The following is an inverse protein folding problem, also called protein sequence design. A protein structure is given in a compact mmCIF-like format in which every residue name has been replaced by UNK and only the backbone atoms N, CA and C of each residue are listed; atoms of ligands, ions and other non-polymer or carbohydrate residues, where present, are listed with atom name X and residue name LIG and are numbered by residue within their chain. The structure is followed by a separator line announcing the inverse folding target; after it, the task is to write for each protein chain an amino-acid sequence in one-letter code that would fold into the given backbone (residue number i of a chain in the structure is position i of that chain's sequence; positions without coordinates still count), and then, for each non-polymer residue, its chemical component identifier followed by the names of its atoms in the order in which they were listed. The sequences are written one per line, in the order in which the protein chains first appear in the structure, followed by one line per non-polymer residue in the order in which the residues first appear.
data_IF_612842575204
#
_entry.id   IF_612842575204
#
_cell.length_a   1.000
_cell.length_b   1.000
_cell.length_c   1.000
_cell.angle_alpha   90.00
_cell.angle_beta   90.00
_cell.angle_gamma   90.00
#
_symmetry.space_group_name_H-M   'P 1'
#
loop_
_entity.id
_entity.type
_entity.pdbx_description
1 polymer ?
#
# COMPACT_ATOMS: atom_id res chain seq x y z
N UNK A 1 -47.66 -1.89 -34.64
CA UNK A 1 -47.31 -1.26 -33.05
C UNK A 1 -45.79 -1.93 -32.73
N UNK A 2 -45.44 -0.61 -33.07
CA UNK A 2 -43.75 -1.07 -33.20
C UNK A 2 -43.77 -0.39 -31.52
N UNK A 3 -42.57 -1.08 -30.98
CA UNK A 3 -42.53 -1.13 -29.67
C UNK A 3 -41.19 0.36 -29.47
N UNK A 4 -41.81 0.91 -28.55
CA UNK A 4 -40.91 2.43 -28.06
C UNK A 4 -39.80 1.53 -27.31
N UNK A 5 -38.32 1.34 -28.02
CA UNK A 5 -37.78 1.03 -26.65
C UNK A 5 -37.60 1.87 -25.49
N UNK A 6 -37.36 1.62 -24.59
CA UNK A 6 -37.13 1.77 -23.42
C UNK A 6 -35.68 2.62 -23.25
N UNK A 7 -35.46 3.83 -23.27
CA UNK A 7 -34.57 4.76 -22.94
C UNK A 7 -34.13 4.30 -21.50
N UNK A 8 -32.80 3.87 -21.20
CA UNK A 8 -32.40 3.67 -19.98
C UNK A 8 -31.67 4.81 -20.34
N UNK A 9 -32.16 5.93 -19.49
CA UNK A 9 -31.40 7.10 -19.21
C UNK A 9 -30.78 6.24 -17.26
N UNK A 10 -29.12 6.08 -17.96
CA UNK A 10 -28.47 6.18 -16.49
C UNK A 10 -27.80 7.53 -16.07
N UNK A 11 -28.43 7.43 -14.27
CA UNK A 11 -28.19 8.48 -13.95
C UNK A 11 -26.54 8.88 -13.74
N UNK A 12 -25.41 8.59 -14.24
CA UNK A 12 -24.01 8.98 -14.20
C UNK A 12 -23.77 9.34 -15.09
N UNK A 13 -23.25 10.89 -15.32
CA UNK A 13 -22.96 10.97 -17.04
C UNK A 13 -22.05 10.16 -17.78
N UNK A 14 -22.15 10.19 -18.52
CA UNK A 14 -21.23 9.82 -19.53
C UNK A 14 -19.93 10.12 -19.59
N UNK A 15 -19.02 8.90 -20.02
CA UNK A 15 -17.80 9.37 -19.91
C UNK A 15 -17.79 10.26 -20.85
N UNK A 16 -16.12 10.91 -20.65
CA UNK A 16 -15.83 11.96 -21.25
C UNK A 16 -15.21 11.52 -22.66
N UNK A 17 -16.24 11.81 -23.71
CA UNK A 17 -16.28 11.54 -25.16
C UNK A 17 -15.09 11.68 -25.97
N UNK A 18 -14.40 12.72 -25.34
CA UNK A 18 -12.94 13.57 -25.88
C UNK A 18 -12.08 12.52 -25.82
N UNK A 19 -11.85 11.69 -24.91
CA UNK A 19 -11.02 10.97 -24.91
C UNK A 19 -11.00 9.26 -25.51
N UNK A 20 -12.32 8.86 -25.28
CA UNK A 20 -12.55 7.78 -25.34
C UNK A 20 -12.42 7.39 -26.89
N UNK A 21 -12.19 8.35 -27.90
CA UNK A 21 -11.97 8.00 -29.26
C UNK A 21 -10.58 8.03 -29.58
N UNK A 22 -9.62 8.15 -28.65
CA UNK A 22 -8.26 8.24 -28.78
C UNK A 22 -7.49 6.91 -28.07
N UNK A 23 -8.26 6.01 -27.08
CA UNK A 23 -7.85 4.92 -26.84
C UNK A 23 -8.16 3.76 -27.79
N UNK A 24 -8.45 4.03 -28.94
CA UNK A 24 -8.30 2.68 -29.73
C UNK A 24 -7.19 1.30 -29.69
N UNK A 25 -7.31 0.21 -30.54
CA UNK A 25 -6.13 -0.58 -30.06
C UNK A 25 -5.56 -0.38 -31.20
N UNK A 26 -5.38 0.16 -32.30
CA UNK A 26 -4.61 0.54 -33.41
C UNK A 26 -3.65 1.77 -33.01
N UNK A 27 -4.21 2.95 -31.78
CA UNK A 27 -3.59 3.92 -30.99
C UNK A 27 -2.79 3.24 -30.34
N UNK A 28 -2.63 2.49 -29.45
CA UNK A 28 -1.82 1.96 -28.29
C UNK A 28 -1.21 1.64 -29.20
N UNK A 29 -1.62 -0.02 -30.24
CA UNK A 29 -0.14 -0.72 -30.72
C UNK A 29 0.40 0.65 -31.39
N UNK A 30 0.76 1.80 -31.72
CA UNK A 30 1.45 2.64 -32.31
C UNK A 30 1.49 4.33 -31.57
N UNK A 31 1.45 3.55 -30.31
CA UNK A 31 1.71 4.54 -29.38
C UNK A 31 1.48 5.99 -29.68
N UNK A 32 0.24 6.39 -29.97
CA UNK A 32 -0.56 7.50 -30.29
C UNK A 32 -1.50 7.90 -29.09
N UNK A 33 -1.53 7.34 -28.45
CA UNK A 33 -2.65 7.11 -27.33
C UNK A 33 -1.94 8.52 -26.60
N UNK A 34 -2.85 9.69 -25.79
CA UNK A 34 -2.55 10.74 -25.09
C UNK A 34 -1.92 10.22 -23.87
N UNK A 35 -0.57 10.66 -23.38
CA UNK A 35 -0.34 10.51 -21.94
C UNK A 35 -1.27 10.94 -20.75
N UNK A 36 -1.53 10.97 -19.98
CA UNK A 36 -2.21 11.42 -18.70
C UNK A 36 -1.49 13.40 -18.83
N UNK A 37 -2.17 14.06 -18.17
CA UNK A 37 -1.73 15.65 -18.21
C UNK A 37 -0.83 15.67 -17.40
N UNK A 38 0.13 16.09 -17.38
CA UNK A 38 0.78 16.44 -16.39
C UNK A 38 0.36 17.15 -14.85
N UNK A 39 0.68 16.88 -13.87
CA UNK A 39 -0.01 16.96 -12.25
C UNK A 39 -0.07 18.29 -12.46
N UNK A 40 -1.17 19.22 -11.81
CA UNK A 40 -1.35 20.50 -11.49
C UNK A 40 -0.24 21.21 -10.02
N UNK A 41 0.79 21.35 -10.32
CA UNK A 41 1.60 22.29 -9.82
C UNK A 41 1.37 23.55 -8.89
N UNK A 42 0.04 24.35 -9.39
CA UNK A 42 -0.31 25.44 -8.49
C UNK A 42 -1.23 24.86 -7.40
N UNK A 43 -2.98 24.87 -8.12
CA UNK A 43 -3.97 24.68 -6.93
C UNK A 43 -4.98 23.68 -7.77
N UNK A 44 -5.97 23.20 -7.31
CA UNK A 44 -6.51 22.36 -7.88
C UNK A 44 -8.15 22.39 -6.73
N UNK A 45 -9.30 22.58 -7.34
CA UNK A 45 -10.47 22.81 -6.82
C UNK A 45 -10.99 20.80 -6.71
N UNK A 46 -11.21 20.90 -5.00
CA UNK A 46 -11.79 19.16 -4.79
C UNK A 46 -13.10 19.75 -4.12
N UNK A 47 -14.22 19.22 -4.80
CA UNK A 47 -15.74 19.35 -3.85
C UNK A 47 -15.45 20.84 -3.51
N UNK A 48 -15.36 21.54 -4.48
CA UNK A 48 -15.68 22.98 -4.07
C UNK A 48 -14.98 23.73 -3.11
N UNK A 49 -13.62 23.43 -3.09
CA UNK A 49 -12.91 23.66 -1.96
C UNK A 49 -11.33 23.84 -2.91
N UNK A 50 -10.98 25.28 -3.23
CA UNK A 50 -9.66 25.44 -3.77
C UNK A 50 -8.17 25.02 -3.02
N UNK A 51 -7.69 24.05 -3.06
CA UNK A 51 -6.46 23.64 -2.69
C UNK A 51 -4.71 24.22 -3.58
N UNK A 52 -4.39 24.12 -2.47
CA UNK A 52 -2.66 24.29 -2.83
C UNK A 52 -1.92 23.57 -2.75
N UNK A 53 -0.92 23.19 -3.53
CA UNK A 53 0.00 22.45 -3.45
C UNK A 53 1.02 22.52 -2.03
N UNK A 54 1.57 23.93 -1.70
CA UNK A 54 2.15 24.67 -0.86
C UNK A 54 1.36 24.97 0.44
N UNK A 55 0.11 24.36 0.69
CA UNK A 55 -0.24 24.48 1.80
C UNK A 55 -0.40 23.45 2.98
N UNK A 56 -0.39 23.85 4.15
CA UNK A 56 -0.26 23.05 5.08
C UNK A 56 -1.62 22.08 4.71
N UNK A 57 -1.45 20.32 4.50
CA UNK A 57 -2.66 19.76 4.56
C UNK A 57 -3.40 19.95 5.24
N UNK A 58 -3.65 20.20 6.75
CA UNK A 58 -4.21 20.56 7.20
C UNK A 58 -4.43 22.40 7.20
N UNK A 59 -5.21 22.62 7.47
CA UNK A 59 -5.37 24.57 7.31
C UNK A 59 -5.29 24.77 8.37
N UNK A 60 -4.55 26.25 8.88
CA UNK A 60 -4.69 27.12 9.94
C UNK A 60 -6.10 27.28 10.86
N UNK A 61 -6.44 27.23 11.77
CA UNK A 61 -7.44 27.99 12.45
C UNK A 61 -7.98 28.66 12.40
N UNK A 62 -6.79 29.90 12.24
CA UNK A 62 -7.20 31.50 12.09
C UNK A 62 -7.12 31.54 10.67
N UNK A 63 -6.64 30.40 9.25
CA UNK A 63 -7.45 30.91 7.98
C UNK A 63 -8.68 30.74 7.57
N UNK A 64 -9.43 29.58 8.69
CA UNK A 64 -10.46 29.11 9.04
C UNK A 64 -11.47 29.91 10.23
N UNK A 65 -10.46 31.48 10.10
CA UNK A 65 -11.36 32.29 10.85
C UNK A 65 -12.06 32.50 12.71
N UNK A 66 -11.49 31.27 13.02
CA UNK A 66 -11.19 30.72 14.32
C UNK A 66 -9.89 31.44 15.25
N UNK A 67 -10.41 32.00 16.45
CA UNK A 67 -9.43 32.16 17.37
C UNK A 67 -8.91 31.05 18.15
N UNK A 68 -7.46 30.68 17.87
CA UNK A 68 -6.33 29.86 18.81
C UNK A 68 -6.97 29.80 20.32
N UNK A 69 -7.14 28.63 20.66
CA UNK A 69 -7.85 28.46 22.51
C UNK A 69 -6.34 28.10 22.96
N UNK A 70 -5.46 28.47 22.41
CA UNK A 70 -3.99 27.41 22.78
C UNK A 70 -2.79 27.89 22.32
N UNK A 71 -1.70 28.09 23.06
CA UNK A 71 -0.41 28.08 22.34
C UNK A 71 -0.21 27.74 21.53
N UNK A 72 1.23 28.16 21.12
CA UNK A 72 1.61 27.80 19.60
C UNK A 72 2.79 26.55 19.63
N UNK A 73 3.50 26.49 20.94
CA UNK A 73 4.42 25.21 21.64
C UNK A 73 3.60 24.66 22.79
N UNK A 74 2.60 23.46 22.77
CA UNK A 74 2.49 22.90 23.57
C UNK A 74 2.42 21.35 23.44
N UNK A 75 1.90 20.78 24.56
CA UNK A 75 1.52 19.40 24.40
C UNK A 75 0.43 19.00 23.85
N UNK A 76 0.18 18.37 23.03
CA UNK A 76 -1.16 18.61 22.34
C UNK A 76 -2.02 17.29 23.05
N UNK A 77 -1.18 16.55 23.91
CA UNK A 77 -2.37 15.13 24.75
C UNK A 77 -2.52 15.77 25.69
N UNK A 78 -2.14 16.74 26.20
CA UNK A 78 -2.51 17.51 27.10
C UNK A 78 -3.80 18.44 26.96
N UNK A 79 -3.47 19.52 26.42
CA UNK A 79 -4.08 20.38 25.52
C UNK A 79 -5.61 19.62 25.13
N UNK A 80 -5.62 18.29 24.22
CA UNK A 80 -6.87 17.28 23.89
C UNK A 80 -7.71 17.43 25.18
N UNK A 81 -6.86 16.48 26.71
CA UNK A 81 -7.65 16.50 27.51
C UNK A 81 -8.37 17.74 28.01
N UNK A 82 -7.65 18.58 28.04
CA UNK A 82 -7.89 19.97 28.65
C UNK A 82 -9.62 20.41 28.12
N UNK A 83 -9.18 20.12 26.48
CA UNK A 83 -10.18 20.45 25.55
C UNK A 83 -11.72 19.75 25.92
N UNK A 84 -11.28 18.52 26.18
CA UNK A 84 -12.35 17.12 26.06
C UNK A 84 -13.19 17.45 27.72
N UNK A 85 -12.17 17.71 28.90
CA UNK A 85 -12.76 18.27 30.37
C UNK A 85 -13.76 19.39 30.20
N UNK A 86 -13.15 20.47 29.18
CA UNK A 86 -13.81 21.87 28.68
C UNK A 86 -15.71 21.43 28.29
N UNK A 87 -14.98 20.66 27.42
CA UNK A 87 -16.35 20.29 26.52
C UNK A 87 -17.78 19.41 27.18
N UNK A 88 -17.10 18.38 27.86
CA UNK A 88 -17.85 17.75 29.35
C UNK A 88 -18.52 18.81 29.99
N UNK A 89 -18.00 19.92 30.49
CA UNK A 89 -18.61 20.87 31.83
C UNK A 89 -19.26 21.72 31.04
N UNK A 90 -18.97 22.36 29.52
CA UNK A 90 -20.02 22.68 28.56
C UNK A 90 -21.32 22.37 28.76
N UNK A 91 -21.10 20.77 28.54
CA UNK A 91 -22.23 20.23 28.04
C UNK A 91 -23.37 19.78 29.17
N UNK A 92 -22.71 20.10 30.45
CA UNK A 92 -23.40 19.93 31.53
C UNK A 92 -24.43 21.06 31.89
N UNK A 93 -23.46 22.42 31.86
CA UNK A 93 -23.99 23.67 32.32
C UNK A 93 -25.31 24.01 30.93
N UNK A 94 -25.19 23.06 29.77
CA UNK A 94 -25.93 22.98 29.10
C UNK A 94 -27.21 22.81 29.28
N UNK A 95 -27.18 21.29 30.06
CA UNK A 95 -28.20 20.62 30.46
C UNK A 95 -28.71 21.17 31.42
N UNK A 96 -28.08 21.95 32.46
CA UNK A 96 -28.63 22.59 33.65
C UNK A 96 -29.33 23.82 33.28
N UNK A 97 -28.82 24.66 32.38
CA UNK A 97 -29.46 25.84 31.29
C UNK A 97 -30.89 25.17 31.07
N UNK A 98 -30.76 23.70 29.96
CA UNK A 98 -32.34 23.43 29.76
C UNK A 98 -33.08 23.32 30.41
N UNK A 99 -33.07 22.69 32.15
CA UNK A 99 -33.50 22.39 32.91
C UNK A 99 -34.50 23.49 33.62
N UNK A 100 -33.23 24.76 33.79
CA UNK A 100 -33.81 25.74 34.60
C UNK A 100 -34.34 27.12 33.41
N UNK A 101 -33.55 27.21 32.47
CA UNK A 101 -34.58 28.44 31.63
C UNK A 101 -34.60 27.90 29.82
N UNK A 102 -35.32 27.05 29.74
CA UNK A 102 -35.40 26.47 28.35
C UNK A 102 -35.38 27.68 27.18
N UNK A 103 -36.11 28.81 27.32
CA UNK A 103 -35.77 29.82 26.73
C UNK A 103 -34.67 30.82 26.40
N UNK A 104 -34.39 30.64 26.88
CA UNK A 104 -33.05 31.84 27.58
C UNK A 104 -32.23 31.58 25.93
N UNK A 105 -31.65 33.22 25.59
CA UNK A 105 -30.63 33.27 24.47
C UNK A 105 -29.29 32.46 24.79
N UNK A 106 -29.56 32.56 26.35
CA UNK A 106 -27.85 31.90 26.55
C UNK A 106 -27.50 30.52 26.15
N UNK A 107 -28.62 29.79 25.92
CA UNK A 107 -28.71 27.77 25.17
C UNK A 107 -28.20 28.52 23.95
N UNK A 108 -27.92 29.27 23.37
CA UNK A 108 -27.26 29.48 21.58
C UNK A 108 -26.14 30.03 21.57
N UNK A 109 -25.54 30.51 22.94
CA UNK A 109 -24.83 31.23 22.87
C UNK A 109 -23.38 30.00 23.69
N UNK A 110 -24.21 28.72 24.53
CA UNK A 110 -23.47 27.59 25.01
C UNK A 110 -23.28 26.39 23.66
N UNK A 111 -24.58 26.16 23.15
CA UNK A 111 -24.25 25.43 21.39
C UNK A 111 -23.13 26.13 20.82
N UNK A 112 -22.86 27.07 20.64
CA UNK A 112 -21.93 27.98 19.81
C UNK A 112 -20.51 27.90 20.81
N UNK A 113 -20.44 27.57 21.59
CA UNK A 113 -19.11 27.71 22.64
C UNK A 113 -18.73 25.68 22.50
N UNK A 114 -19.90 25.15 22.84
CA UNK A 114 -19.67 23.77 21.79
C UNK A 114 -19.30 23.29 20.71
N UNK A 115 -19.82 24.19 20.03
CA UNK A 115 -19.29 24.25 18.49
C UNK A 115 -17.98 24.58 18.36
N UNK A 116 -17.31 25.28 18.84
CA UNK A 116 -15.68 25.68 19.10
C UNK A 116 -14.96 25.16 19.18
N UNK A 117 -15.36 24.33 20.31
CA UNK A 117 -14.73 23.26 20.91
C UNK A 117 -14.63 21.71 20.32
N UNK A 118 -15.56 21.47 19.75
CA UNK A 118 -15.31 20.53 18.09
C UNK A 118 -14.41 21.11 17.14
N UNK A 119 -14.43 22.36 16.90
CA UNK A 119 -13.87 22.60 15.91
C UNK A 119 -12.93 22.39 16.18
N UNK A 120 -12.22 22.74 17.48
CA UNK A 120 -10.45 22.72 17.87
C UNK A 120 -9.99 21.16 18.43
N UNK A 121 -10.99 20.64 19.11
CA UNK A 121 -10.63 18.53 19.11
C UNK A 121 -10.03 18.48 17.50
N UNK A 122 -10.74 18.99 16.86
CA UNK A 122 -10.69 18.30 15.21
C UNK A 122 -9.65 18.78 14.99
N UNK A 123 -9.16 20.01 14.84
CA UNK A 123 -8.17 20.80 14.05
C UNK A 123 -6.99 19.67 15.01
N UNK A 124 -6.67 19.65 16.12
CA UNK A 124 -5.57 19.26 17.07
C UNK A 124 -5.48 17.82 16.59
N UNK A 125 -6.67 16.82 16.44
CA UNK A 125 -7.13 15.49 16.01
C UNK A 125 -6.05 15.32 14.92
N UNK A 126 -6.54 16.26 13.67
CA UNK A 126 -6.10 16.49 12.60
C UNK A 126 -4.81 16.17 12.34
N UNK A 127 -4.37 17.89 13.49
CA UNK A 127 -2.12 17.82 13.23
C UNK A 127 -1.86 16.55 13.96
N UNK A 128 -2.49 15.76 14.36
CA UNK A 128 -1.56 14.47 14.93
C UNK A 128 -1.63 13.08 13.96
N UNK A 129 -2.44 13.62 12.60
CA UNK A 129 -2.46 12.20 11.70
C UNK A 129 -1.26 12.21 11.09
N UNK A 130 -0.38 13.24 10.88
CA UNK A 130 1.17 13.10 10.02
C UNK A 130 1.76 11.96 10.71
N UNK A 131 1.90 12.25 12.33
CA UNK A 131 2.39 11.56 13.43
C UNK A 131 1.82 10.21 13.53
N UNK A 132 0.09 10.15 13.55
CA UNK A 132 0.06 8.68 13.37
C UNK A 132 0.64 7.80 12.43
N UNK A 133 0.24 8.53 10.81
CA UNK A 133 1.08 7.49 9.93
C UNK A 133 2.36 7.34 10.21
N UNK A 134 3.36 7.91 10.46
CA UNK A 134 4.70 7.62 10.84
C UNK A 134 4.76 6.68 11.83
N UNK A 135 4.00 6.36 12.96
CA UNK A 135 3.81 4.95 14.19
C UNK A 135 3.37 4.20 13.67
N UNK A 136 2.23 4.27 12.35
CA UNK A 136 1.80 2.63 11.85
C UNK A 136 2.89 2.39 11.16
N UNK A 137 3.41 3.20 9.85
CA UNK A 137 4.36 2.76 9.09
C UNK A 137 5.35 1.48 10.09
N UNK A 138 6.19 2.45 11.02
CA UNK A 138 7.05 1.91 11.87
C UNK A 138 6.47 0.61 12.45
N UNK A 139 5.52 0.50 12.89
CA UNK A 139 4.63 -0.93 13.74
C UNK A 139 4.83 -1.80 12.22
N UNK A 140 4.49 -1.43 11.32
CA UNK A 140 3.95 -2.26 9.92
C UNK A 140 4.86 -3.04 9.49
N UNK A 141 6.66 -2.09 9.63
CA UNK A 141 7.88 -2.46 8.94
C UNK A 141 8.54 -3.15 10.45
N UNK A 142 8.28 -2.91 11.04
CA UNK A 142 9.11 -4.06 12.11
C UNK A 142 7.58 -5.80 12.24
N UNK A 143 6.74 -5.31 12.18
CA UNK A 143 6.21 -6.67 11.42
C UNK A 143 6.42 -7.29 10.55
N UNK A 144 6.62 -6.62 9.44
CA UNK A 144 7.65 -7.26 8.24
C UNK A 144 8.73 -7.48 8.52
N UNK A 145 9.88 -7.36 9.37
CA UNK A 145 11.19 -7.50 9.64
C UNK A 145 10.98 -8.97 10.47
N UNK A 146 10.03 -9.25 11.82
CA UNK A 146 9.86 -10.13 12.43
C UNK A 146 9.32 -11.35 11.63
N UNK A 147 8.31 -10.99 10.50
CA UNK A 147 7.80 -12.03 9.64
C UNK A 147 8.96 -12.39 8.36
N UNK A 148 9.88 -11.33 8.19
CA UNK A 148 11.18 -12.05 7.41
C UNK A 148 12.16 -12.95 8.08
N UNK A 149 12.80 -12.75 9.49
CA UNK A 149 13.61 -13.44 10.50
C UNK A 149 12.53 -14.88 10.59
N UNK A 150 11.52 -15.13 10.78
CA UNK A 150 10.70 -16.19 11.12
C UNK A 150 10.68 -17.07 10.23
N UNK A 151 10.77 -16.65 8.66
CA UNK A 151 10.09 -17.45 7.18
C UNK A 151 11.92 -17.54 7.20
N UNK A 152 13.14 -16.62 7.35
CA UNK A 152 14.30 -17.03 6.92
C UNK A 152 14.82 -18.49 8.05
N UNK A 153 14.25 -17.92 9.23
CA UNK A 153 14.77 -19.37 10.56
C UNK A 153 14.12 -20.88 9.89
N UNK A 154 12.42 -20.56 9.44
CA UNK A 154 11.72 -21.92 9.03
C UNK A 154 12.91 -22.14 7.87
N UNK A 155 13.24 -21.79 7.04
CA UNK A 155 13.81 -22.16 5.76
C UNK A 155 15.12 -22.59 6.11
N UNK A 156 16.17 -22.43 7.18
CA UNK A 156 17.26 -22.69 7.92
C UNK A 156 16.78 -24.34 8.27
N UNK A 157 15.80 -24.23 9.14
CA UNK A 157 15.34 -25.81 9.87
C UNK A 157 15.01 -26.61 8.50
N UNK A 158 14.61 -26.30 7.37
CA UNK A 158 14.07 -27.28 6.73
C UNK A 158 15.58 -27.80 5.87
N UNK A 159 16.39 -26.65 5.55
CA UNK A 159 17.24 -27.26 4.67
C UNK A 159 18.36 -28.01 5.54
N UNK A 160 18.19 -28.10 6.82
CA UNK A 160 19.13 -28.53 7.66
C UNK A 160 18.27 -30.07 7.96
N UNK A 161 17.14 -30.30 7.69
CA UNK A 161 16.34 -31.48 7.94
C UNK A 161 16.77 -31.94 6.50
N UNK A 162 16.66 -31.15 5.37
CA UNK A 162 17.07 -31.69 4.14
C UNK A 162 18.25 -32.83 3.47
N UNK A 163 19.35 -31.42 4.26
CA UNK A 163 20.75 -32.38 4.43
C UNK A 163 20.80 -33.22 5.39
N UNK A 164 20.12 -33.73 6.62
CA UNK A 164 20.32 -35.00 7.56
C UNK A 164 19.94 -36.12 6.25
N UNK A 165 18.45 -35.77 5.84
CA UNK A 165 18.11 -36.51 4.80
C UNK A 165 18.63 -37.25 3.83
N UNK A 166 19.17 -36.67 3.04
CA UNK A 166 20.75 -36.71 2.19
C UNK A 166 21.38 -36.92 2.69
N UNK A 167 22.39 -37.16 3.78
CA UNK A 167 23.18 -37.79 4.39
C UNK A 167 22.91 -39.05 4.89
N UNK A 168 21.83 -39.39 5.43
CA UNK A 168 21.19 -40.50 5.67
C UNK A 168 20.84 -41.56 4.43
N UNK A 169 20.59 -40.80 3.40
CA UNK A 169 20.47 -42.00 2.29
C UNK A 169 22.24 -42.56 1.74
N UNK A 170 22.84 -41.07 1.79
CA UNK A 170 23.94 -41.63 1.43
C UNK A 170 24.54 -42.56 2.62
N UNK A 171 24.82 -42.32 3.72
CA UNK A 171 25.31 -43.64 4.88
C UNK A 171 24.12 -44.83 4.48
N UNK A 172 23.09 -45.29 3.92
CA UNK A 172 22.55 -46.08 3.76
C UNK A 172 22.58 -47.08 1.86
N UNK A 173 23.58 -46.16 1.56
CA UNK A 173 23.55 -46.95 0.23
C UNK A 173 24.95 -47.69 0.48
N UNK A 174 24.81 -49.06 -0.23
CA UNK A 174 25.83 -50.07 0.10
C UNK A 174 27.19 -49.86 -0.17
N UNK A 175 28.73 -49.94 0.28
CA UNK A 175 29.65 -49.77 -0.06
C UNK A 175 30.01 -50.39 -1.49
N UNK A 176 29.87 -49.94 -2.70
CA UNK A 176 30.23 -50.91 -4.01
C UNK A 176 31.50 -50.98 -4.19
N UNK A 177 31.96 -51.81 -3.85
CA UNK A 177 33.10 -52.37 -3.95
C UNK A 177 33.58 -52.24 -5.36
N UNK A 178 34.69 -51.74 -5.82
CA UNK A 178 34.88 -51.72 -7.58
C UNK A 178 34.66 -53.30 -8.09
N UNK A 179 34.46 -54.37 -7.58
CA UNK A 179 34.27 -55.42 -8.29
C UNK A 179 32.55 -55.58 -8.72
N UNK A 180 31.59 -54.31 -8.14
CA UNK A 180 30.36 -54.51 -9.02
C UNK A 180 30.44 -53.44 -10.70
N UNK A 181 30.99 -53.04 -10.23
CA UNK A 181 30.96 -51.58 -11.64
C UNK A 181 31.88 -52.29 -12.95
N UNK A 182 32.04 -53.35 -12.95
CA UNK A 182 33.08 -53.51 -13.89
C UNK A 182 32.04 -54.75 -14.74
N UNK A 183 31.12 -54.89 -14.47
CA UNK A 183 29.50 -55.85 -14.76
C UNK A 183 28.86 -55.46 -15.84
N UNK A 184 29.08 -53.77 -15.77
CA UNK A 184 27.65 -53.14 -16.45
C UNK A 184 28.66 -51.99 -17.71
N UNK A 185 29.64 -52.07 -17.45
CA UNK A 185 30.36 -51.07 -19.13
C UNK A 185 30.13 -52.07 -20.30
N UNK A 186 29.25 -51.95 -21.13
CA UNK A 186 29.25 -51.93 -22.43
C UNK A 186 30.13 -50.72 -23.15
N UNK A 187 31.03 -50.90 -24.21
CA UNK A 187 31.94 -50.01 -24.23
C UNK A 187 31.19 -48.89 -25.42
N UNK A 188 31.36 -47.72 -24.73
CA UNK A 188 30.53 -46.28 -25.58
C UNK A 188 31.79 -46.03 -26.57
N UNK A 189 31.69 -46.43 -28.00
CA UNK A 189 32.16 -45.76 -29.39
C UNK A 189 32.46 -44.41 -29.07
N UNK A 190 33.77 -43.89 -28.54
CA UNK A 190 34.09 -42.38 -28.93
C UNK A 190 34.56 -42.45 -30.19
N UNK A 191 34.38 -41.52 -31.12
CA UNK A 191 34.88 -41.39 -32.59
C UNK A 191 36.20 -40.17 -32.26
N UNK A 192 37.32 -40.13 -32.49
CA UNK A 192 38.17 -39.41 -32.24
C UNK A 192 38.32 -38.56 -33.44
N UNK A 193 38.16 -37.23 -32.97
CA UNK A 193 38.25 -36.15 -34.21
C UNK A 193 38.53 -35.14 -32.91
N UNK A 194 40.49 -35.08 -33.36
CA UNK A 194 40.90 -33.88 -32.76
C UNK A 194 40.93 -32.54 -34.05
N UNK A 195 40.47 -31.23 -34.17
CA UNK A 195 41.14 -30.61 -35.00
C UNK A 195 40.10 -28.79 -34.39
N UNK A 196 41.44 -27.73 -34.23
CA UNK A 196 41.12 -26.19 -33.73
C UNK A 196 40.17 -25.55 -34.56
N UNK A 197 39.40 -24.72 -33.55
CA UNK A 197 38.89 -23.65 -34.25
C UNK A 197 37.82 -22.98 -33.31
N UNK A 198 38.07 -21.57 -33.19
CA UNK A 198 37.72 -20.30 -32.62
C UNK A 198 36.48 -20.19 -32.65
N UNK A 199 35.65 -19.54 -32.10
CA UNK A 199 34.02 -19.29 -32.45
C UNK A 199 33.54 -19.13 -31.42
N UNK A 200 33.24 -18.25 -30.38
CA UNK A 200 32.35 -17.46 -28.99
C UNK A 200 31.14 -17.57 -29.57
N UNK A 201 30.49 -18.55 -29.34
CA UNK A 201 29.01 -18.57 -29.53
C UNK A 201 28.14 -19.61 -27.94
N UNK A 202 27.54 -18.91 -27.10
CA UNK A 202 27.59 -19.34 -25.65
C UNK A 202 26.79 -20.72 -25.98
N UNK A 203 27.14 -21.50 -25.76
CA UNK A 203 26.56 -23.18 -25.71
C UNK A 203 25.61 -23.08 -24.19
N UNK A 204 24.67 -23.05 -24.28
CA UNK A 204 23.87 -23.34 -22.86
C UNK A 204 24.02 -24.62 -22.76
N UNK A 205 24.41 -24.78 -21.25
CA UNK A 205 24.56 -25.99 -20.60
C UNK A 205 23.11 -26.83 -20.85
N UNK A 206 23.26 -28.17 -21.07
CA UNK A 206 22.20 -29.45 -20.89
C UNK A 206 21.69 -29.33 -20.09
N UNK A 207 22.30 -28.91 -18.26
CA UNK A 207 21.62 -28.81 -17.56
C UNK A 207 20.15 -27.33 -17.58
N UNK A 208 21.04 -26.40 -18.19
CA UNK A 208 20.14 -24.91 -17.73
C UNK A 208 19.39 -25.30 -18.85
N UNK A 209 19.16 -26.11 -19.68
CA UNK A 209 17.92 -26.37 -20.65
C UNK A 209 16.97 -26.99 -20.20
N UNK A 210 18.02 -28.36 -19.59
CA UNK A 210 16.97 -29.27 -18.63
C UNK A 210 15.70 -28.12 -17.19
N UNK A 211 17.05 -27.01 -16.96
CA UNK A 211 15.71 -26.58 -16.11
C UNK A 211 14.97 -25.20 -16.19
N UNK A 212 15.43 -24.80 -17.68
CA UNK A 212 14.33 -23.82 -18.62
C UNK A 212 13.23 -24.52 -18.89
N UNK A 213 13.01 -25.97 -19.07
CA UNK A 213 11.84 -26.89 -19.59
C UNK A 213 11.15 -27.08 -18.49
N UNK A 214 12.03 -27.10 -17.25
CA UNK A 214 10.67 -27.49 -16.35
C UNK A 214 10.17 -26.26 -15.39
N UNK A 215 10.72 -24.79 -15.74
CA UNK A 215 10.01 -23.78 -15.27
C UNK A 215 8.71 -23.53 -16.19
N UNK A 216 9.05 -23.96 -17.61
CA UNK A 216 8.06 -23.43 -19.01
C UNK A 216 6.75 -24.47 -18.32
N UNK A 217 6.57 -25.53 -17.84
CA UNK A 217 5.88 -26.60 -17.96
C UNK A 217 5.08 -26.45 -16.66
N UNK A 218 5.42 -25.78 -15.92
CA UNK A 218 4.22 -25.28 -14.27
C UNK A 218 3.40 -24.29 -14.97
#
# INVERSE_FOLDING_TARGET
MANADTIQVSSLPLPPAQYINLYTDENIRKNRAPKPPPPIQDSYTMFGNPFSNDDNIIRPLEAQGFKRLYPQHFDRRKELKKLNHSLLVNFLDLIDLLVHYPDSPRRAEKIEDLSLLFVHIHHLLNEFRPHQARETLRVMMELQKRQRIETTQRFQNHLEKVREMVKAAFASLPDLTEADLSSAAEPMDTGDESETGKGRGEGCHPLDRLMCELVDNM
#
